data_IF_236853426943
#
_entry.id   IF_236853426943
#
_cell.length_a   1.000
_cell.length_b   1.000
_cell.length_c   1.000
_cell.angle_alpha   90.00
_cell.angle_beta   90.00
_cell.angle_gamma   90.00
#
_symmetry.space_group_name_H-M   'P 1'
#
loop_
_entity.id
_entity.type
_entity.pdbx_description
1 polymer ?
#
# COMPACT_ATOMS: atom_id res chain seq x y z
N UNK A 1 -2.55 -0.37 -24.46
CA UNK A 1 -2.31 -1.48 -23.64
C UNK A 1 -3.21 -1.31 -22.62
N UNK A 2 -3.65 -2.37 -22.27
CA UNK A 2 -4.48 -2.50 -20.90
C UNK A 2 -3.09 -2.58 -19.52
N UNK A 3 -3.37 -1.39 -18.66
CA UNK A 3 -2.34 -1.50 -17.15
C UNK A 3 -2.06 -2.77 -16.95
N UNK A 4 -1.32 -3.27 -16.57
CA UNK A 4 -0.84 -4.41 -15.75
C UNK A 4 -1.65 -4.22 -14.15
N UNK A 5 -2.50 -4.93 -13.58
CA UNK A 5 -2.64 -4.78 -12.05
C UNK A 5 -1.51 -5.53 -11.04
N UNK A 6 -1.37 -4.76 -9.93
CA UNK A 6 -0.31 -5.11 -8.97
C UNK A 6 -0.92 -4.64 -7.73
N UNK A 7 -1.05 -5.99 -7.24
CA UNK A 7 -1.44 -5.80 -5.65
C UNK A 7 0.31 -5.99 -4.74
N UNK A 8 -0.43 -4.39 -4.05
CA UNK A 8 1.21 -4.88 -3.28
C UNK A 8 0.10 -5.00 -1.73
N UNK A 9 0.73 -5.62 -1.02
CA UNK A 9 0.39 -6.52 0.60
C UNK A 9 1.40 -6.23 1.50
N UNK A 10 0.70 -5.27 2.69
CA UNK A 10 2.25 -4.79 3.63
C UNK A 10 1.69 -4.57 4.92
N UNK A 11 2.08 -4.49 5.92
CA UNK A 11 2.25 -4.23 7.40
C UNK A 11 1.96 -5.54 7.98
N UNK A 12 0.91 -5.47 8.98
CA UNK A 12 0.91 -7.30 9.35
C UNK A 12 0.94 -6.73 11.18
N UNK A 13 0.38 -7.73 12.19
CA UNK A 13 0.70 -8.15 13.36
C UNK A 13 2.59 -8.49 13.41
N UNK A 14 3.04 -7.31 13.44
CA UNK A 14 4.91 -7.40 13.92
C UNK A 14 5.14 -6.41 14.18
N UNK A 15 6.70 -6.50 14.66
CA UNK A 15 7.51 -4.99 15.29
C UNK A 15 7.60 -4.06 14.17
N UNK A 16 8.06 -4.30 12.63
CA UNK A 16 8.74 -3.98 11.40
C UNK A 16 7.37 -3.85 10.91
N UNK A 17 5.81 -3.73 11.13
CA UNK A 17 4.75 -2.98 10.82
C UNK A 17 5.21 -1.39 9.99
N UNK A 18 5.67 -0.34 10.76
CA UNK A 18 6.10 0.55 10.39
C UNK A 18 6.88 0.30 9.06
N UNK A 19 8.11 -0.46 8.53
CA UNK A 19 8.98 -1.00 7.90
C UNK A 19 7.75 -1.17 6.62
N UNK A 20 7.36 -2.15 6.96
CA UNK A 20 6.20 -2.45 5.83
C UNK A 20 5.53 -1.56 5.05
N UNK A 21 5.14 -0.33 5.70
CA UNK A 21 4.38 0.58 5.03
C UNK A 21 5.07 1.37 4.51
N UNK A 22 6.65 1.83 4.89
CA UNK A 22 7.25 2.52 4.41
C UNK A 22 7.63 2.46 2.98
N UNK A 23 8.01 0.32 2.78
CA UNK A 23 7.97 -0.16 1.69
C UNK A 23 7.14 -0.23 1.03
N UNK A 24 5.25 -0.19 1.14
CA UNK A 24 4.87 -0.11 0.16
C UNK A 24 4.68 1.09 -0.02
N UNK A 25 5.12 2.57 0.64
CA UNK A 25 4.86 3.77 -0.19
C UNK A 25 5.80 4.02 -0.79
N UNK A 26 7.13 3.54 -1.00
CA UNK A 26 8.13 4.15 -1.67
C UNK A 26 7.94 2.91 -2.79
N UNK A 27 7.58 1.62 -3.30
CA UNK A 27 6.90 1.01 -4.11
C UNK A 27 5.96 1.70 -4.89
N UNK A 28 4.37 2.74 -4.55
CA UNK A 28 3.96 3.06 -4.81
C UNK A 28 3.90 4.12 -5.50
N UNK A 29 5.48 4.69 -4.92
CA UNK A 29 6.16 6.43 -5.33
C UNK A 29 6.84 6.21 -6.55
N UNK A 30 7.31 4.91 -6.57
CA UNK A 30 8.60 4.40 -7.74
C UNK A 30 7.77 3.98 -9.06
N UNK A 31 6.74 3.19 -8.90
CA UNK A 31 6.02 2.32 -9.62
C UNK A 31 5.46 3.04 -10.76
N UNK A 32 6.06 2.59 -12.53
CA UNK A 32 5.16 3.49 -13.68
C UNK A 32 3.61 3.03 -13.99
N UNK A 33 3.22 4.30 -13.30
CA UNK A 33 1.64 4.42 -13.66
C UNK A 33 0.85 4.65 -14.59
N UNK A 34 1.66 4.74 -15.65
CA UNK A 34 1.07 4.43 -17.38
C UNK A 34 0.98 2.88 -17.30
N UNK A 35 2.11 2.21 -16.84
CA UNK A 35 2.18 0.56 -17.46
C UNK A 35 1.63 -0.33 -16.47
N UNK A 36 0.89 0.06 -14.74
CA UNK A 36 0.78 -0.59 -13.75
C UNK A 36 -0.67 0.51 -13.17
N UNK A 37 -1.33 -0.28 -12.59
CA UNK A 37 -2.72 -0.85 -11.81
C UNK A 37 -2.84 -0.70 -10.46
N UNK A 38 -2.37 -0.25 -9.57
CA UNK A 38 -2.15 -0.56 -8.23
C UNK A 38 -3.28 -0.72 -7.48
N UNK A 39 -3.22 -1.84 -6.36
CA UNK A 39 -4.09 -2.03 -5.24
C UNK A 39 -3.54 -1.96 -4.46
N UNK A 40 -3.66 -1.28 -3.20
CA UNK A 40 -2.74 -1.43 -1.71
C UNK A 40 -3.59 -2.59 -0.68
N UNK A 41 -3.02 -3.71 -0.09
CA UNK A 41 -3.82 -4.50 0.71
C UNK A 41 -3.14 -4.39 2.25
N UNK A 42 -3.53 -3.65 3.00
CA UNK A 42 -2.95 -3.51 4.26
C UNK A 42 -3.40 -4.13 5.05
N UNK A 43 -2.39 -4.73 6.10
CA UNK A 43 -2.97 -5.54 7.16
C UNK A 43 -2.57 -5.06 8.72
N UNK A 44 -3.23 -4.47 9.36
CA UNK A 44 -3.23 -3.35 10.82
C UNK A 44 -2.56 -4.45 11.78
N UNK A 45 -2.24 -3.83 12.51
CA UNK A 45 -1.78 -4.68 13.99
C UNK A 45 -2.50 -5.50 14.41
N UNK A 46 -3.96 -5.03 14.17
CA UNK A 46 -5.19 -6.05 15.16
C UNK A 46 -4.87 -7.54 13.80
N UNK A 47 -4.39 -7.51 12.41
CA UNK A 47 -4.51 -8.29 11.83
C UNK A 47 -5.65 -8.27 10.64
N UNK A 48 -6.26 -6.79 10.35
CA UNK A 48 -7.53 -6.72 10.05
C UNK A 48 -7.00 -6.25 8.54
N UNK A 49 -7.76 -6.56 7.65
CA UNK A 49 -7.02 -6.03 6.00
C UNK A 49 -7.81 -5.27 5.61
N UNK A 50 -7.27 -4.22 5.07
CA UNK A 50 -7.82 -2.73 4.57
C UNK A 50 -7.36 -2.58 2.92
N UNK A 51 -8.41 -2.28 2.16
CA UNK A 51 -8.20 -2.10 0.81
C UNK A 51 -8.07 -0.77 0.45
N UNK A 52 -6.74 -0.42 -0.06
CA UNK A 52 -6.99 0.85 -0.67
C UNK A 52 -6.57 1.02 -2.09
N UNK A 53 -6.57 2.44 -2.77
CA UNK A 53 -6.27 2.30 -3.60
C UNK A 53 -4.82 3.61 -3.83
N UNK A 54 -4.03 3.60 -4.86
CA UNK A 54 -3.15 4.35 -4.83
C UNK A 54 -3.33 5.61 -4.40
N UNK A 55 -4.22 5.85 -5.07
CA UNK A 55 -4.82 7.55 -4.94
C UNK A 55 -5.29 7.64 -3.69
N UNK A 56 -6.02 6.75 -2.62
CA UNK A 56 -6.48 6.80 -1.78
C UNK A 56 -5.84 6.45 -0.37
N UNK A 57 -4.89 5.88 -0.65
CA UNK A 57 -3.30 6.03 0.56
C UNK A 57 -2.67 7.12 0.63
N UNK A 58 -2.15 7.89 -0.20
CA UNK A 58 -1.56 9.03 -0.12
C UNK A 58 -2.12 10.30 0.79
N UNK A 59 -3.83 10.05 0.44
CA UNK A 59 -4.23 11.10 1.18
C UNK A 59 -4.70 10.71 2.99
N UNK A 60 -4.33 9.12 3.32
CA UNK A 60 -4.56 8.91 4.41
C UNK A 60 -3.60 8.32 5.38
N UNK A 61 -1.95 8.94 4.95
CA UNK A 61 -0.78 8.29 5.31
C UNK A 61 -0.77 9.74 6.48
N UNK A 62 -1.51 10.57 6.48
CA UNK A 62 -1.37 11.19 7.99
C UNK A 62 -2.10 11.19 8.93
N UNK A 63 -3.19 9.97 9.22
CA UNK A 63 -4.39 9.85 9.62
C UNK A 63 -4.55 8.69 10.00
N UNK A 64 -3.29 7.77 10.56
CA UNK A 64 -2.61 6.74 11.32
C UNK A 64 -2.18 6.91 12.58
N UNK A 65 -2.09 8.16 12.89
CA UNK A 65 -1.43 8.08 14.34
C UNK A 65 -2.81 7.78 15.35
#
# INVERSE_FOLDING_TARGET
>A
MSKLRVGVIFGGKSAEHEVSLQSAKNIVDAIDKEKFDVTLLGIDKQGKWHVNDASNYLLNAETQH
#
